data_IF_522686615264
#
_entry.id   IF_522686615264
#
_cell.length_a   1.000
_cell.length_b   1.000
_cell.length_c   1.000
_cell.angle_alpha   90.00
_cell.angle_beta   90.00
_cell.angle_gamma   90.00
#
_symmetry.space_group_name_H-M   'P 1'
#
loop_
_entity.id
_entity.type
_entity.pdbx_description
1 polymer ?
#
# COMPACT_ATOMS: atom_id res chain seq x y z
N UNK A 1 51.52 1.85 42.94
CA UNK A 1 50.95 1.48 43.89
C UNK A 1 49.33 1.43 43.86
N UNK A 2 48.72 0.26 43.32
CA UNK A 2 47.13 0.17 43.76
C UNK A 2 46.29 0.89 43.38
N UNK A 3 45.53 1.18 41.80
CA UNK A 3 44.19 0.07 41.39
C UNK A 3 43.03 0.54 42.52
N UNK A 4 42.27 1.00 41.73
CA UNK A 4 41.01 0.64 41.76
C UNK A 4 39.56 1.51 41.32
N UNK A 5 39.51 1.00 39.73
CA UNK A 5 38.86 1.65 38.86
C UNK A 5 37.40 1.50 39.34
N UNK A 6 36.70 2.16 40.01
CA UNK A 6 35.16 1.57 40.84
C UNK A 6 34.09 1.53 39.76
N UNK A 7 34.46 0.87 38.72
CA UNK A 7 33.07 0.42 37.77
C UNK A 7 31.93 -0.27 38.53
N UNK A 8 30.72 1.03 38.78
CA UNK A 8 29.68 0.30 39.31
C UNK A 8 28.71 1.39 38.81
N UNK A 9 27.81 1.38 37.83
CA UNK A 9 26.63 0.70 37.80
C UNK A 9 26.65 0.25 36.48
N UNK A 10 26.32 -0.84 36.07
CA UNK A 10 25.57 -1.85 35.21
C UNK A 10 24.20 -1.83 35.33
N UNK A 11 23.18 -1.57 34.41
CA UNK A 11 21.99 -2.02 34.32
C UNK A 11 21.00 -0.81 35.02
N UNK A 12 20.93 0.26 33.77
CA UNK A 12 19.71 0.51 33.65
C UNK A 12 19.25 0.39 31.80
N UNK A 13 19.23 -1.19 31.93
CA UNK A 13 18.89 -1.85 30.49
C UNK A 13 17.67 -2.76 30.59
N UNK A 14 16.71 -2.49 31.25
CA UNK A 14 15.52 -3.23 31.32
C UNK A 14 14.15 -1.71 31.65
N UNK A 15 13.17 -1.64 30.99
CA UNK A 15 12.40 -1.98 29.48
C UNK A 15 11.97 -0.96 28.51
N UNK A 16 12.81 -0.56 27.66
CA UNK A 16 11.95 0.05 26.44
C UNK A 16 11.32 -1.27 26.09
N UNK A 17 10.28 -1.73 26.33
CA UNK A 17 8.70 -2.57 25.51
C UNK A 17 8.62 -1.73 24.77
N UNK A 18 9.14 -1.93 23.65
CA UNK A 18 8.33 -1.50 22.59
C UNK A 18 7.14 -1.84 22.51
N UNK A 19 6.06 -1.27 23.47
CA UNK A 19 4.91 -1.20 23.45
C UNK A 19 4.09 -1.41 21.79
N UNK A 20 4.00 -3.03 21.68
CA UNK A 20 2.78 -2.72 20.40
C UNK A 20 1.37 -2.11 20.59
N UNK A 21 1.91 -0.17 20.81
CA UNK A 21 0.78 0.73 21.39
C UNK A 21 -0.26 0.36 19.57
N UNK A 22 -1.30 0.01 19.99
CA UNK A 22 -2.29 0.00 18.89
C UNK A 22 -2.22 1.39 18.46
N UNK A 23 -2.20 2.20 17.09
CA UNK A 23 -2.60 3.34 16.84
C UNK A 23 -3.54 4.04 17.17
N UNK A 24 -3.11 5.60 18.38
CA UNK A 24 -3.56 6.65 18.90
C UNK A 24 -4.54 7.26 17.42
N UNK A 25 -5.77 7.69 18.04
CA UNK A 25 -6.10 9.17 17.43
C UNK A 25 -5.36 10.43 16.86
N UNK A 26 -4.78 10.60 15.73
CA UNK A 26 -3.79 11.20 15.03
C UNK A 26 -2.70 10.70 14.59
N UNK A 27 -2.86 8.84 14.81
CA UNK A 27 -1.77 8.54 14.06
C UNK A 27 -1.92 9.12 12.44
N UNK A 28 -0.37 8.79 11.90
CA UNK A 28 -0.22 8.18 10.74
C UNK A 28 0.56 6.80 10.07
N UNK A 29 -0.02 6.00 9.73
CA UNK A 29 0.24 4.62 9.84
C UNK A 29 1.58 4.82 8.51
N UNK A 30 2.64 4.76 8.30
CA UNK A 30 3.11 4.66 6.84
C UNK A 30 3.31 3.18 6.44
N UNK A 31 3.60 3.82 4.93
CA UNK A 31 4.38 2.14 4.28
C UNK A 31 5.21 2.63 3.36
N UNK A 32 6.28 2.77 3.56
CA UNK A 32 7.40 3.08 2.90
C UNK A 32 8.20 1.95 1.56
N UNK A 33 7.03 0.83 1.97
CA UNK A 33 7.56 -0.36 1.11
C UNK A 33 6.66 -0.35 -0.14
N UNK A 34 5.84 0.57 -0.22
CA UNK A 34 4.53 1.04 -1.33
C UNK A 34 5.84 1.61 -2.90
N UNK A 35 6.30 2.90 -2.34
CA UNK A 35 7.07 3.57 -2.88
C UNK A 35 7.52 2.71 -4.04
N UNK A 36 8.22 1.80 -4.22
CA UNK A 36 8.47 1.35 -5.50
C UNK A 36 7.55 0.17 -6.33
N UNK A 37 5.86 0.48 -6.19
CA UNK A 37 5.19 0.07 -7.13
C UNK A 37 4.34 1.06 -7.73
N UNK A 38 4.49 2.05 -7.38
CA UNK A 38 4.13 3.45 -8.00
C UNK A 38 4.86 3.71 -9.43
N UNK A 39 3.51 3.80 -10.00
CA UNK A 39 3.87 4.21 -11.49
C UNK A 39 2.78 3.49 -12.28
N UNK A 40 3.22 3.34 -13.69
CA UNK A 40 2.27 2.74 -14.71
C UNK A 40 2.90 1.43 -14.99
N UNK A 41 2.42 0.52 -14.91
CA UNK A 41 2.73 -1.09 -15.56
C UNK A 41 2.06 -1.36 -16.22
N UNK A 42 2.84 -1.56 -17.64
CA UNK A 42 1.94 -2.42 -18.86
C UNK A 42 2.28 -3.91 -19.42
N UNK A 43 1.65 -4.83 -19.55
CA UNK A 43 1.74 -6.01 -20.41
C UNK A 43 1.16 -5.60 -21.45
N UNK A 44 1.55 -6.65 -22.54
CA UNK A 44 1.31 -6.43 -24.12
C UNK A 44 1.45 -8.36 -24.61
N UNK A 45 0.38 -8.70 -24.91
CA UNK A 45 0.78 -9.75 -25.55
C UNK A 45 -0.40 -9.94 -26.77
N UNK A 46 0.80 -9.67 -27.90
CA UNK A 46 0.21 -9.53 -29.29
C UNK A 46 -1.10 -8.64 -29.23
N UNK A 47 -2.67 -8.53 -29.53
CA UNK A 47 -3.41 -7.32 -29.55
C UNK A 47 -3.69 -7.34 -28.09
N UNK A 48 -3.69 -7.54 -27.22
CA UNK A 48 -4.28 -7.65 -26.02
C UNK A 48 -3.03 -6.97 -25.44
N UNK A 49 -3.47 -6.35 -24.31
CA UNK A 49 -2.77 -5.06 -23.29
C UNK A 49 -3.74 -4.62 -22.31
N UNK A 50 -2.75 -4.70 -21.01
CA UNK A 50 -3.35 -4.25 -20.43
C UNK A 50 -2.50 -3.00 -19.48
N UNK A 51 -2.72 -2.15 -18.82
CA UNK A 51 -2.19 -0.98 -18.18
C UNK A 51 -3.07 -0.98 -16.93
N UNK A 52 -2.04 -0.54 -15.73
CA UNK A 52 -2.33 -0.50 -15.09
C UNK A 52 -1.15 0.80 -14.17
N UNK A 53 -1.84 1.50 -13.70
CA UNK A 53 -1.42 2.91 -12.91
C UNK A 53 -1.86 3.03 -11.42
N UNK A 54 -0.76 2.91 -10.86
CA UNK A 54 -0.75 2.60 -9.50
C UNK A 54 0.03 4.17 -8.34
N UNK A 55 -1.23 4.35 -7.51
CA UNK A 55 -0.80 5.68 -6.42
C UNK A 55 -0.94 5.15 -5.15
N UNK A 56 -0.07 5.97 -4.29
CA UNK A 56 -0.03 5.73 -3.04
C UNK A 56 -0.57 7.36 -2.23
N UNK A 57 -1.60 6.65 -1.52
CA UNK A 57 -2.29 8.52 -0.87
C UNK A 57 -1.99 7.82 0.80
N UNK A 58 -2.21 8.92 1.60
CA UNK A 58 -2.60 8.92 2.50
C UNK A 58 -4.08 9.25 3.27
N UNK A 59 -4.75 8.33 3.25
CA UNK A 59 -5.93 8.05 3.48
C UNK A 59 -6.81 8.01 4.65
N UNK A 60 -7.76 8.51 5.35
CA UNK A 60 -8.51 8.12 6.59
C UNK A 60 -8.60 6.35 6.30
N UNK A 61 -8.31 6.02 7.41
CA UNK A 61 -8.36 4.32 7.72
C UNK A 61 -9.96 4.56 8.42
N UNK A 62 -10.63 3.64 7.51
CA UNK A 62 -12.27 3.43 7.91
C UNK A 62 -12.00 2.74 9.47
N UNK A 63 -12.99 3.40 9.97
CA UNK A 63 -13.61 2.54 11.66
C UNK A 63 -12.52 3.37 12.77
N UNK A 64 -11.47 3.80 12.12
CA UNK A 64 -10.15 4.54 13.19
C UNK A 64 -10.79 5.88 13.50
N UNK A 65 -10.92 6.48 14.58
CA UNK A 65 -11.03 7.83 14.68
C UNK A 65 -9.74 8.67 14.50
N UNK A 66 -9.90 9.45 13.62
CA UNK A 66 -8.58 10.41 13.22
C UNK A 66 -7.38 9.97 13.22
N UNK A 67 -7.34 8.92 12.13
CA UNK A 67 -5.83 7.80 12.17
C UNK A 67 -5.79 7.88 10.84
N UNK A 68 -4.73 8.12 10.23
CA UNK A 68 -4.43 8.11 8.43
C UNK A 68 -3.64 7.31 7.95
N UNK A 69 -3.40 6.70 7.26
CA UNK A 69 -2.41 5.30 6.51
C UNK A 69 -2.23 5.75 5.10
N UNK A 70 -1.04 5.30 4.66
CA UNK A 70 -0.32 5.04 3.75
C UNK A 70 -1.45 3.65 2.99
N UNK A 71 -1.90 4.19 1.79
CA UNK A 71 -3.11 3.04 1.02
C UNK A 71 -2.20 3.46 -0.56
N UNK A 72 -2.99 2.02 -0.99
CA UNK A 72 -2.68 1.99 -2.24
C UNK A 72 -3.91 2.67 -3.24
N UNK A 73 -4.28 3.41 -3.65
CA UNK A 73 -5.00 3.50 -5.27
C UNK A 73 -4.24 3.21 -6.97
N UNK A 74 -5.37 3.08 -7.55
CA UNK A 74 -5.61 2.93 -8.74
C UNK A 74 -6.05 2.33 -9.60
N UNK A 75 -5.81 2.74 -11.44
CA UNK A 75 -6.57 2.53 -12.28
C UNK A 75 -6.25 1.48 -13.31
N UNK A 76 -7.23 1.02 -14.68
CA UNK A 76 -6.80 -0.06 -15.45
C UNK A 76 -7.10 0.30 -16.53
N UNK A 77 -7.11 -0.19 -17.25
CA UNK A 77 -7.47 -0.46 -18.79
C UNK A 77 -7.26 -1.86 -19.05
N UNK A 78 -7.99 -3.02 -20.15
CA UNK A 78 -7.52 -3.57 -20.49
C UNK A 78 -8.27 -3.65 -21.81
N UNK A 79 -7.72 -4.04 -22.86
CA UNK A 79 -8.03 -4.49 -24.22
C UNK A 79 -7.41 -5.51 -24.29
N UNK A 80 -8.88 -5.90 -25.26
CA UNK A 80 -8.84 -7.77 -25.90
C UNK A 80 -8.67 -7.71 -27.33
N UNK A 81 -8.37 -7.85 -27.84
CA UNK A 81 -7.99 -7.94 -29.62
C UNK A 81 -8.34 -6.58 -30.16
N UNK A 82 -7.12 -5.75 -29.87
CA UNK A 82 -8.15 -3.98 -30.05
C UNK A 82 -9.37 -3.28 -29.60
N UNK A 83 -10.13 -4.22 -29.00
CA UNK A 83 -11.16 -3.35 -28.15
C UNK A 83 -10.94 -2.64 -27.03
N UNK A 84 -11.38 -1.92 -26.09
CA UNK A 84 -11.43 -1.26 -25.44
C UNK A 84 -12.40 -2.05 -24.41
N UNK A 85 -12.11 -3.18 -23.41
CA UNK A 85 -13.12 -3.91 -22.56
C UNK A 85 -13.28 -2.90 -21.22
N UNK A 86 -12.49 -2.43 -20.45
CA UNK A 86 -12.71 -1.43 -19.39
C UNK A 86 -11.16 -0.65 -19.85
N UNK A 87 -11.88 0.44 -19.17
CA UNK A 87 -11.13 2.09 -19.12
C UNK A 87 -11.57 2.50 -17.94
N UNK A 88 -10.25 2.96 -17.09
CA UNK A 88 -10.68 3.63 -15.55
C UNK A 88 -9.10 4.65 -15.80
N UNK A 89 -8.66 4.61 -16.69
CA UNK A 89 -7.09 5.23 -16.63
C UNK A 89 -7.45 6.81 -17.15
N UNK A 90 -8.42 7.21 -17.84
CA UNK A 90 -8.89 8.45 -17.91
C UNK A 90 -9.11 9.56 -16.21
N UNK A 91 -9.24 8.51 -15.14
CA UNK A 91 -9.34 9.22 -13.96
C UNK A 91 -8.40 9.22 -13.04
N UNK A 92 -6.65 8.88 -13.76
CA UNK A 92 -5.92 8.76 -12.93
C UNK A 92 -5.67 10.16 -12.34
N UNK A 93 -5.47 11.32 -12.70
CA UNK A 93 -5.54 12.50 -11.75
C UNK A 93 -6.32 12.69 -10.73
N UNK A 94 -7.32 11.68 -9.99
CA UNK A 94 -8.47 11.61 -8.97
C UNK A 94 -7.68 11.23 -8.02
N UNK A 95 -7.91 11.23 -6.84
CA UNK A 95 -7.55 10.81 -5.44
C UNK A 95 -8.69 9.85 -5.02
N UNK A 96 -8.47 9.14 -4.02
CA UNK A 96 -9.14 8.41 -2.99
C UNK A 96 -10.93 8.88 -2.84
N UNK A 97 -10.88 10.01 -2.03
CA UNK A 97 -11.86 10.74 -2.05
C UNK A 97 -13.03 10.72 -2.81
N UNK A 98 -12.70 10.82 -4.32
CA UNK A 98 -13.52 10.90 -5.45
C UNK A 98 -14.24 9.43 -5.91
N UNK A 99 -13.43 8.66 -5.50
CA UNK A 99 -13.97 7.36 -5.52
C UNK A 99 -14.38 6.28 -7.01
N UNK A 100 -13.28 7.33 -8.17
CA UNK A 100 -13.10 6.92 -8.89
C UNK A 100 -12.28 5.65 -9.26
N UNK A 101 -11.13 5.47 -8.72
CA UNK A 101 -10.53 4.37 -8.39
C UNK A 101 -11.04 2.88 -9.02
N UNK A 102 -10.49 1.99 -9.23
CA UNK A 102 -10.80 0.59 -9.85
C UNK A 102 -9.58 -0.50 -8.95
N UNK A 103 -8.90 0.30 -8.67
CA UNK A 103 -7.61 -0.65 -8.07
C UNK A 103 -7.39 -0.21 -6.10
N UNK A 104 -7.57 -1.01 -5.46
CA UNK A 104 -6.82 -0.83 -3.91
C UNK A 104 -5.65 -1.86 -3.98
N UNK A 105 -4.72 -1.48 -2.82
CA UNK A 105 -3.64 -2.58 -2.68
C UNK A 105 -2.64 -1.58 -1.42
N UNK A 106 -2.20 -2.71 -1.14
CA UNK A 106 -1.12 -1.89 -0.47
C UNK A 106 0.24 -3.67 -0.14
N UNK A 107 1.31 -3.72 0.15
CA UNK A 107 2.19 -4.23 0.75
C UNK A 107 1.68 -5.23 1.66
N UNK A 108 1.75 -6.32 1.31
CA UNK A 108 2.52 -7.73 2.39
C UNK A 108 3.03 -7.34 3.57
N UNK A 109 2.38 -7.16 4.32
CA UNK A 109 3.27 -6.50 5.88
C UNK A 109 3.36 -8.01 6.85
N UNK A 110 2.52 -8.89 6.50
CA UNK A 110 2.20 -10.21 7.10
C UNK A 110 3.52 -10.87 6.49
N UNK A 111 4.33 -11.26 5.65
CA UNK A 111 4.87 -12.58 5.00
C UNK A 111 6.24 -11.36 4.75
N UNK A 112 6.97 -10.57 5.50
CA UNK A 112 8.04 -9.79 5.86
C UNK A 112 8.51 -9.51 4.22
N UNK A 113 7.89 -10.13 3.46
CA UNK A 113 8.63 -9.69 1.95
C UNK A 113 7.71 -8.40 1.57
N UNK A 114 8.61 -7.63 1.74
CA UNK A 114 8.13 -6.37 0.98
C UNK A 114 7.79 -6.17 -0.49
N UNK A 115 8.08 -6.79 -1.08
CA UNK A 115 8.13 -7.01 -2.30
C UNK A 115 7.14 -8.11 -3.30
N UNK A 116 6.18 -8.03 -2.42
CA UNK A 116 4.56 -8.98 -2.89
C UNK A 116 3.65 -7.06 -2.59
N UNK A 117 3.16 -7.17 -3.69
CA UNK A 117 1.86 -6.12 -3.81
C UNK A 117 0.93 -6.88 -3.49
N UNK A 118 -0.44 -6.95 -2.75
CA UNK A 118 -1.96 -7.53 -2.70
C UNK A 118 -2.80 -6.34 -2.60
N UNK A 119 -3.76 -6.80 -3.47
CA UNK A 119 -4.96 -6.03 -3.30
C UNK A 119 -6.07 -6.20 -4.31
N UNK A 120 -7.02 -5.52 -4.75
CA UNK A 120 -8.23 -5.95 -5.63
C UNK A 120 -8.53 -5.22 -6.87
N UNK A 121 -8.92 -5.75 -8.09
CA UNK A 121 -8.81 -5.45 -9.28
C UNK A 121 -10.32 -5.41 -9.17
N UNK A 122 -11.46 -4.10 -9.24
CA UNK A 122 -12.93 -3.73 -10.06
C UNK A 122 -12.85 -3.99 -11.02
N UNK A 123 -13.69 -5.12 -11.93
CA UNK A 123 -14.53 -5.11 -12.89
C UNK A 123 -15.82 -4.28 -13.11
N UNK A 124 -15.68 -3.33 -13.33
CA UNK A 124 -16.96 -2.53 -13.43
C UNK A 124 -18.16 -3.35 -14.01
N UNK A 125 -17.92 -3.66 -15.42
CA UNK A 125 -18.52 -3.93 -16.27
C UNK A 125 -19.59 -5.69 -15.86
N UNK A 126 -18.78 -6.17 -15.11
CA UNK A 126 -19.44 -7.13 -14.58
C UNK A 126 -19.74 -7.45 -13.09
N UNK A 127 -19.52 -5.86 -12.28
CA UNK A 127 -19.98 -6.03 -11.06
C UNK A 127 -18.94 -7.11 -10.14
N UNK A 128 -18.28 -6.80 -10.34
CA UNK A 128 -16.98 -8.04 -9.84
C UNK A 128 -16.04 -7.17 -9.17
N UNK A 129 -14.90 -7.87 -8.07
CA UNK A 129 -14.09 -7.83 -8.01
C UNK A 129 -12.91 -8.95 -7.82
N UNK A 130 -11.89 -8.80 -8.15
CA UNK A 130 -10.71 -9.63 -8.16
C UNK A 130 -9.43 -9.46 -7.58
N UNK A 131 -9.20 -10.33 -6.23
CA UNK A 131 -7.79 -10.15 -5.42
C UNK A 131 -6.56 -10.63 -6.71
N UNK A 132 -5.72 -9.69 -6.43
CA UNK A 132 -4.31 -9.81 -7.02
C UNK A 132 -2.95 -9.53 -6.27
N UNK A 133 -2.34 -10.68 -6.66
CA UNK A 133 -1.04 -10.43 -5.98
C UNK A 133 0.15 -10.37 -6.72
N UNK A 134 0.96 -9.15 -7.22
CA UNK A 134 2.19 -8.71 -7.95
C UNK A 134 3.37 -9.28 -7.35
#
# INVERSE_FOLDING_TARGET
MKKMFLILFSLVAIFASAQNNLPQPGDNILNTDMDKFIGTWKWKMGNDSFILILKKENIAIPFLENIRGDWGIGFHQYILNETIIEDSSSYSGTNYDDKKNTVTWTTDRNTNNPNILKGFIQHKTKGKSVEMTI
#
